data_IF_728118628478
#
_entry.id   IF_728118628478
#
_cell.length_a   1.000
_cell.length_b   1.000
_cell.length_c   1.000
_cell.angle_alpha   90.00
_cell.angle_beta   90.00
_cell.angle_gamma   90.00
#
_symmetry.space_group_name_H-M   'P 1'
#
loop_
_entity.id
_entity.type
_entity.pdbx_description
1 polymer ?
#
# COMPACT_ATOMS: atom_id res chain seq x y z
N UNK A 1 17.48 7.33 16.32
CA UNK A 1 16.15 6.73 16.54
C UNK A 1 15.80 6.44 14.63
N UNK A 2 15.75 5.09 14.41
CA UNK A 2 15.20 4.78 13.05
C UNK A 2 13.62 5.12 13.16
N UNK A 3 13.28 6.05 12.72
CA UNK A 3 11.90 6.08 12.21
C UNK A 3 11.02 4.62 11.60
N UNK A 4 10.73 4.54 12.48
CA UNK A 4 10.58 2.85 12.61
C UNK A 4 8.92 2.51 11.60
N UNK A 5 9.79 1.86 10.62
CA UNK A 5 9.01 1.98 9.17
C UNK A 5 7.61 1.50 9.32
N UNK A 6 7.32 0.56 10.38
CA UNK A 6 6.12 0.50 10.87
C UNK A 6 4.74 1.29 11.50
N UNK A 7 5.63 2.78 11.78
CA UNK A 7 4.55 4.12 11.79
C UNK A 7 4.89 4.64 10.43
N UNK A 8 4.70 4.15 9.74
CA UNK A 8 4.52 4.94 8.47
C UNK A 8 2.76 4.68 7.94
N UNK A 9 2.10 5.50 7.89
CA UNK A 9 0.57 5.11 7.80
C UNK A 9 0.89 4.35 6.44
N UNK A 10 -0.14 3.27 6.09
CA UNK A 10 -0.61 2.22 5.01
C UNK A 10 -1.47 2.96 4.86
N UNK A 11 -2.15 2.93 3.44
CA UNK A 11 -3.57 3.08 3.02
C UNK A 11 -3.63 1.96 1.86
N UNK A 12 -5.21 0.89 2.17
CA UNK A 12 -5.15 0.03 1.04
C UNK A 12 -6.14 0.01 0.36
N UNK A 13 -5.86 0.36 -1.33
CA UNK A 13 -7.19 0.39 -1.98
C UNK A 13 -6.78 -0.43 -3.29
N UNK A 14 -8.48 -0.86 -3.45
CA UNK A 14 -8.58 -1.75 -4.05
C UNK A 14 -8.87 -1.82 -5.52
N UNK A 15 -8.01 -2.42 -6.61
CA UNK A 15 -8.52 -1.65 -8.00
C UNK A 15 -9.00 -3.46 -8.60
N UNK A 16 -9.52 -3.98 -7.96
CA UNK A 16 -10.12 -5.15 -8.69
C UNK A 16 -11.96 -4.89 -8.26
N UNK A 17 -12.48 -5.91 -8.75
CA UNK A 17 -13.71 -6.37 -8.49
C UNK A 17 -14.38 -7.22 -7.52
N UNK A 18 -12.93 -7.26 -6.71
CA UNK A 18 -13.68 -8.28 -5.15
C UNK A 18 -13.96 -7.33 -4.02
N UNK A 19 -14.97 -7.15 -3.82
CA UNK A 19 -15.70 -6.72 -2.68
C UNK A 19 -14.92 -7.02 -1.11
N UNK A 20 -14.27 -6.37 -0.52
CA UNK A 20 -14.13 -5.86 0.63
C UNK A 20 -12.15 -6.76 1.02
N UNK A 21 -11.74 -6.95 -0.23
CA UNK A 21 -10.49 -7.10 -0.57
C UNK A 21 -9.50 -6.36 0.26
N UNK A 22 -9.38 -4.95 0.04
CA UNK A 22 -8.74 -4.06 0.65
C UNK A 22 -8.92 -4.71 2.18
N UNK A 23 -9.69 -4.78 2.08
CA UNK A 23 -10.15 -4.46 4.12
C UNK A 23 -9.50 -5.92 4.94
N UNK A 24 -9.27 -6.85 4.06
CA UNK A 24 -8.55 -8.14 4.36
C UNK A 24 -7.45 -7.70 4.45
N UNK A 25 -6.59 -7.12 3.06
CA UNK A 25 -5.27 -6.78 3.00
C UNK A 25 -5.05 -5.74 4.47
N UNK A 26 -5.86 -5.11 4.97
CA UNK A 26 -5.37 -3.83 6.19
C UNK A 26 -5.71 -4.94 7.08
N UNK A 27 -6.49 -5.68 7.10
CA UNK A 27 -6.36 -7.00 8.24
C UNK A 27 -4.91 -7.70 8.78
N UNK A 28 -4.51 -7.87 7.47
CA UNK A 28 -3.17 -8.83 7.14
C UNK A 28 -1.74 -7.76 7.53
N UNK A 29 -1.98 -6.62 7.11
CA UNK A 29 -1.06 -5.69 7.30
C UNK A 29 -1.25 -5.32 8.90
N UNK A 30 -1.93 -5.03 9.62
CA UNK A 30 -2.12 -4.96 11.22
C UNK A 30 -2.06 -5.77 11.84
N UNK A 31 -2.30 -6.96 11.21
CA UNK A 31 -1.83 -8.15 12.20
C UNK A 31 -0.12 -8.50 12.17
N UNK A 32 0.32 -8.05 10.91
CA UNK A 32 1.77 -7.99 10.66
C UNK A 32 2.47 -6.20 11.55
N UNK A 33 1.49 -5.60 11.87
CA UNK A 33 1.94 -4.47 12.75
C UNK A 33 2.52 -4.00 12.67
N UNK A 34 1.57 -3.31 10.78
CA UNK A 34 1.88 -1.97 10.17
C UNK A 34 0.39 -1.20 10.55
N UNK A 35 0.58 0.07 10.65
CA UNK A 35 -0.34 1.30 10.93
C UNK A 35 -1.39 1.36 9.46
N UNK A 36 -2.50 0.65 9.69
CA UNK A 36 -3.69 0.92 8.68
C UNK A 36 -4.34 2.44 8.70
N UNK A 37 -4.28 3.25 8.18
CA UNK A 37 -4.78 4.49 7.99
C UNK A 37 -6.42 4.82 7.55
N UNK A 38 -5.81 3.95 5.83
CA UNK A 38 -7.15 4.43 4.84
C UNK A 38 -7.56 2.90 4.68
N UNK A 39 -8.81 2.38 4.49
CA UNK A 39 -8.76 1.11 3.39
C UNK A 39 -9.91 2.02 2.07
N UNK A 40 -9.72 1.49 1.05
CA UNK A 40 -10.52 2.61 0.33
C UNK A 40 -10.76 1.58 -1.50
N UNK A 41 -11.41 2.37 -2.29
CA UNK A 41 -11.08 1.64 -4.10
C UNK A 41 -10.33 2.53 -4.56
N UNK A 42 -9.38 2.43 -5.53
CA UNK A 42 -9.05 2.91 -6.45
C UNK A 42 -9.34 2.41 -7.57
N UNK A 43 -9.88 4.09 -8.64
CA UNK A 43 -10.56 4.30 -9.30
C UNK A 43 -9.57 5.29 -10.55
N UNK A 44 -8.81 5.80 -9.97
CA UNK A 44 -8.07 6.61 -10.50
C UNK A 44 -7.16 5.78 -11.74
N UNK A 45 -7.24 4.28 -12.12
CA UNK A 45 -6.29 3.71 -13.10
C UNK A 45 -6.30 2.06 -12.71
N UNK A 46 -5.83 1.60 -13.75
CA UNK A 46 -5.72 -0.09 -14.04
C UNK A 46 -4.49 -0.51 -13.55
N UNK A 47 -4.04 -1.35 -12.34
CA UNK A 47 -3.27 -1.55 -12.38
C UNK A 47 -2.80 -2.93 -12.14
N UNK A 48 -2.06 -4.18 -13.14
CA UNK A 48 -2.30 -5.32 -13.50
C UNK A 48 -2.32 -6.39 -12.61
N UNK A 49 -1.13 -5.81 -11.51
CA UNK A 49 -0.73 -6.85 -10.24
C UNK A 49 -0.59 -5.94 -8.89
N UNK A 50 -0.75 -6.68 -7.91
CA UNK A 50 -0.22 -5.85 -6.25
C UNK A 50 0.62 -5.16 -6.02
N UNK A 51 0.52 -3.77 -6.20
CA UNK A 51 1.66 -3.05 -6.50
C UNK A 51 1.62 -1.87 -4.86
N UNK A 52 2.86 -1.92 -4.15
CA UNK A 52 2.70 -0.49 -3.50
C UNK A 52 3.33 0.50 -3.50
N UNK A 53 2.93 1.54 -3.62
CA UNK A 53 3.66 3.01 -3.52
C UNK A 53 4.22 3.19 -2.50
N UNK A 54 5.22 4.19 -2.51
CA UNK A 54 5.97 5.01 -1.85
C UNK A 54 6.85 6.33 -1.75
N UNK A 55 6.46 7.39 -1.51
CA UNK A 55 6.73 8.64 -1.28
C UNK A 55 8.23 9.33 -1.48
N UNK A 56 9.02 10.23 -1.36
CA UNK A 56 10.05 10.29 -1.34
C UNK A 56 10.85 9.66 -0.46
N UNK A 57 10.32 9.41 0.79
CA UNK A 57 11.29 9.00 2.41
C UNK A 57 11.94 7.74 2.43
N UNK A 58 12.91 7.57 2.88
CA UNK A 58 13.53 6.31 3.07
C UNK A 58 12.63 5.44 4.16
N UNK A 59 11.74 5.90 4.70
CA UNK A 59 11.92 5.01 5.75
C UNK A 59 9.39 4.37 5.06
N UNK A 60 9.45 5.40 4.41
CA UNK A 60 8.24 4.73 2.81
C UNK A 60 8.67 4.06 2.62
N UNK A 61 10.12 4.09 1.89
CA UNK A 61 10.40 3.13 0.66
C UNK A 61 10.72 1.80 1.49
N UNK A 62 11.26 1.96 2.15
CA UNK A 62 11.57 0.55 3.01
C UNK A 62 10.23 0.07 3.88
N UNK A 63 9.13 0.80 4.64
CA UNK A 63 7.96 0.23 4.90
C UNK A 63 7.24 -0.66 3.61
N UNK A 64 6.98 0.25 2.41
CA UNK A 64 6.88 -0.47 0.92
C UNK A 64 7.24 -2.13 0.43
N UNK A 65 8.78 -1.61 0.61
CA UNK A 65 9.49 -2.89 0.21
C UNK A 65 9.34 -4.03 1.32
N UNK A 66 8.50 -4.07 2.36
CA UNK A 66 8.75 -4.85 3.46
C UNK A 66 6.76 -5.00 3.28
N UNK A 67 6.30 -4.58 3.03
CA UNK A 67 4.61 -4.68 2.73
C UNK A 67 4.83 -5.47 1.46
N UNK A 68 5.71 -4.90 0.83
CA UNK A 68 5.30 -5.35 -0.43
C UNK A 68 5.86 -7.22 -0.69
N UNK A 69 7.42 -7.42 0.03
CA UNK A 69 7.29 -8.77 -0.04
C UNK A 69 6.38 -9.59 1.30
N UNK A 70 5.67 -8.99 2.07
CA UNK A 70 4.34 -9.38 2.65
C UNK A 70 3.35 -10.06 1.38
N UNK A 71 3.33 -9.31 0.56
CA UNK A 71 1.79 -9.11 -0.31
C UNK A 71 2.47 -10.02 -1.34
N UNK A 72 3.54 -10.60 -1.62
CA UNK A 72 3.95 -11.03 -2.33
C UNK A 72 4.19 -10.36 -4.14
N UNK A 73 3.80 -9.06 -3.57
CA UNK A 73 4.14 -7.59 -4.84
C UNK A 73 4.78 -6.93 -4.96
N UNK A 74 4.91 -6.23 -5.77
CA UNK A 74 6.05 -5.20 -6.35
C UNK A 74 6.11 -3.88 -5.62
N UNK A 75 7.19 -2.99 -5.09
CA UNK A 75 7.36 -1.75 -4.52
C UNK A 75 7.57 -1.07 -5.60
N UNK A 76 7.20 0.26 -5.93
CA UNK A 76 7.50 1.60 -6.82
C UNK A 76 7.34 2.28 -6.55
N UNK A 77 8.07 3.41 -6.89
CA UNK A 77 7.48 5.04 -6.11
C UNK A 77 6.07 5.30 -6.83
N UNK A 78 5.93 6.48 -6.14
CA UNK A 78 4.15 7.17 -6.42
C UNK A 78 4.29 7.39 -7.56
N UNK A 79 3.83 7.57 -8.51
CA UNK A 79 3.13 8.32 -9.88
C UNK A 79 2.59 9.87 -9.94
N UNK A 80 2.63 10.75 -10.34
CA UNK A 80 1.85 12.14 -10.61
C UNK A 80 0.30 11.78 -10.09
N UNK A 81 -0.82 10.74 -10.70
CA UNK A 81 -1.73 10.55 -10.05
C UNK A 81 -1.88 10.24 -8.68
N UNK A 82 -1.16 9.40 -7.54
CA UNK A 82 -1.14 9.47 -6.55
C UNK A 82 -0.02 10.25 -5.40
N UNK A 83 0.88 11.34 -6.18
CA UNK A 83 1.85 12.03 -5.90
C UNK A 83 1.07 13.18 -4.61
N UNK A 84 -0.14 13.64 -4.79
CA UNK A 84 -0.71 14.37 -4.01
C UNK A 84 -1.36 13.99 -3.09
N UNK A 85 -1.50 12.53 -2.61
CA UNK A 85 -1.84 12.06 -1.67
C UNK A 85 -1.02 12.36 -0.54
N UNK A 86 -1.36 12.06 0.79
CA UNK A 86 -0.91 12.19 2.06
C UNK A 86 0.32 11.17 2.31
N UNK A 87 1.64 11.70 3.11
CA UNK A 87 2.31 11.42 3.10
C UNK A 87 2.12 9.73 3.43
N UNK A 88 2.83 8.53 3.27
CA UNK A 88 2.76 7.08 3.79
C UNK A 88 2.97 6.40 2.52
N UNK A 89 2.56 4.93 2.84
CA UNK A 89 3.02 4.01 1.85
C UNK A 89 1.21 3.96 1.56
N UNK A 90 1.01 3.23 -0.26
CA UNK A 90 -0.36 3.25 -0.77
C UNK A 90 -0.14 1.58 -1.66
N UNK A 91 -0.51 0.92 -0.85
CA UNK A 91 -0.78 -0.37 -1.35
C UNK A 91 -2.10 -0.76 -2.37
N UNK A 92 -1.59 -0.51 -4.01
CA UNK A 92 -2.86 -1.00 -4.55
C UNK A 92 -2.88 -2.45 -4.73
N UNK A 93 -4.44 -2.80 -3.85
CA UNK A 93 -4.49 -4.54 -4.28
C UNK A 93 -5.08 -4.71 -5.38
N UNK A 94 -4.94 -6.26 -6.39
CA UNK A 94 -5.87 -6.60 -7.45
C UNK A 94 -5.77 -7.63 -7.13
N UNK A 95 -7.29 -8.56 -7.40
CA UNK A 95 -7.28 -9.77 -7.66
C UNK A 95 -5.63 -10.22 -8.81
N UNK A 96 -4.73 -10.86 -8.49
CA UNK A 96 -3.83 -11.71 -9.20
C UNK A 96 -4.88 -12.89 -9.82
N UNK A 97 -4.67 -12.45 -11.29
CA UNK A 97 -5.78 -13.66 -12.24
C UNK A 97 -5.04 -15.01 -12.17
#
# INVERSE_FOLDING_TARGET
>A
MSADASSVPVRVFNNSNVTGLAGQTATELTEAGWTVAETGNYSDGTISETTVYYGNSPAEKEAATQIAAELGATAKPRFAGIANSSAGVIVIVTAAG
#
